data_IF_096581306025
#
_entry.id   IF_096581306025
#
_cell.length_a   1.000
_cell.length_b   1.000
_cell.length_c   1.000
_cell.angle_alpha   90.00
_cell.angle_beta   90.00
_cell.angle_gamma   90.00
#
_symmetry.space_group_name_H-M   'P 1'
#
loop_
_entity.id
_entity.type
_entity.pdbx_description
1 polymer ?
#
# COMPACT_ATOMS: atom_id res chain seq x y z
N UNK A 1 -18.97 12.02 -7.99
CA UNK A 1 -17.58 11.38 -8.49
C UNK A 1 -16.50 12.41 -9.47
N UNK A 2 -15.88 12.99 -8.82
CA UNK A 2 -15.71 14.91 -8.78
C UNK A 2 -14.63 14.80 -10.09
N UNK A 3 -14.83 13.80 -11.09
CA UNK A 3 -14.15 14.11 -12.75
C UNK A 3 -13.28 13.93 -13.05
N UNK A 4 -12.09 13.86 -11.65
CA UNK A 4 -11.11 13.93 -11.70
C UNK A 4 -10.38 12.37 -12.76
N UNK A 5 -9.41 12.42 -13.97
CA UNK A 5 -8.71 11.47 -14.64
C UNK A 5 -8.35 10.24 -13.86
N UNK A 6 -8.86 9.05 -14.01
CA UNK A 6 -7.83 8.12 -12.51
C UNK A 6 -6.27 8.22 -12.89
N UNK A 7 -5.90 8.54 -13.89
CA UNK A 7 -4.55 8.96 -14.02
C UNK A 7 -3.70 9.68 -13.01
N UNK A 8 -4.42 11.16 -13.25
CA UNK A 8 -4.60 12.19 -12.07
C UNK A 8 -4.29 11.80 -10.58
N UNK A 9 -5.56 10.88 -9.92
CA UNK A 9 -5.47 10.20 -8.82
C UNK A 9 -4.15 9.44 -8.75
N UNK A 10 -3.75 8.70 -9.57
CA UNK A 10 -2.78 7.24 -9.06
C UNK A 10 -1.45 8.56 -8.84
N UNK A 11 -1.00 9.85 -9.71
CA UNK A 11 0.06 10.66 -9.33
C UNK A 11 -0.31 11.19 -8.31
N UNK A 12 -1.08 11.72 -7.76
CA UNK A 12 -1.46 12.47 -6.24
C UNK A 12 -1.18 10.88 -5.24
N UNK A 13 -1.39 9.97 -5.58
CA UNK A 13 -1.43 8.47 -4.61
C UNK A 13 0.32 8.42 -4.48
N UNK A 14 1.38 8.42 -5.48
CA UNK A 14 2.40 8.22 -6.00
C UNK A 14 2.88 9.27 -4.88
N UNK A 15 2.60 10.62 -5.16
CA UNK A 15 3.28 11.45 -4.17
C UNK A 15 3.06 11.76 -2.97
N UNK A 16 2.19 11.98 -2.51
CA UNK A 16 1.68 11.61 -1.17
C UNK A 16 2.43 10.38 -0.28
N UNK A 17 2.30 9.50 -1.32
CA UNK A 17 3.19 8.01 -0.70
C UNK A 17 4.56 7.83 -0.25
N UNK A 18 5.14 8.43 -1.57
CA UNK A 18 6.66 8.71 -1.70
C UNK A 18 6.88 10.21 -0.32
N UNK A 19 6.36 11.01 -0.49
CA UNK A 19 6.46 11.62 0.49
C UNK A 19 6.22 11.41 1.89
N UNK A 20 5.28 10.62 2.41
CA UNK A 20 5.47 9.99 3.97
C UNK A 20 6.71 9.11 3.75
N UNK A 21 7.50 8.26 2.59
CA UNK A 21 8.25 7.55 2.82
C UNK A 21 9.61 8.83 3.23
N UNK A 22 9.46 10.31 3.05
CA UNK A 22 10.60 10.72 3.09
C UNK A 22 10.43 11.63 4.74
N UNK A 23 8.72 11.78 4.72
CA UNK A 23 8.89 12.41 6.05
C UNK A 23 8.37 11.56 7.50
N UNK A 24 8.08 10.67 6.91
CA UNK A 24 7.11 9.91 8.27
C UNK A 24 5.78 10.13 8.92
N UNK A 25 5.36 11.47 8.54
CA UNK A 25 3.92 12.14 8.89
C UNK A 25 3.23 11.18 8.52
N UNK A 26 2.92 10.34 9.76
CA UNK A 26 1.40 9.68 9.74
C UNK A 26 0.18 10.27 9.09
N UNK A 27 0.08 11.63 10.36
CA UNK A 27 -1.18 12.56 9.79
C UNK A 27 -1.22 13.13 8.59
N UNK A 28 -0.46 13.84 8.03
CA UNK A 28 -0.53 14.26 7.00
C UNK A 28 -0.83 13.54 5.85
N UNK A 29 0.29 12.17 5.94
CA UNK A 29 -0.81 11.11 4.59
C UNK A 29 -1.74 10.93 4.70
N UNK A 30 -2.77 10.95 6.15
CA UNK A 30 -3.78 10.12 6.04
C UNK A 30 -4.60 11.32 5.66
N UNK A 31 -4.11 12.76 6.39
CA UNK A 31 -4.79 13.93 5.34
C UNK A 31 -5.30 13.70 3.94
N UNK A 32 -4.15 13.84 3.28
CA UNK A 32 -3.75 13.58 2.37
C UNK A 32 -4.81 12.46 1.66
N UNK A 33 -4.89 11.34 2.02
CA UNK A 33 -5.89 10.17 1.24
C UNK A 33 -7.27 10.52 1.47
N UNK A 34 -7.43 11.38 2.66
CA UNK A 34 -8.72 11.43 3.00
C UNK A 34 -9.38 13.31 2.21
N UNK A 35 -8.14 14.09 1.76
CA UNK A 35 -8.45 14.67 0.56
C UNK A 35 -8.96 14.20 -0.94
N UNK A 36 -8.57 13.05 -1.11
CA UNK A 36 -8.30 12.47 -2.35
C UNK A 36 -9.80 11.98 -2.57
N UNK A 37 -10.86 12.11 -1.73
CA UNK A 37 -12.35 11.86 -1.49
C UNK A 37 -12.73 10.65 -2.26
N UNK A 38 -12.18 9.39 -2.85
CA UNK A 38 -12.70 8.41 -3.31
C UNK A 38 -12.43 7.29 -2.65
N UNK A 39 -13.23 6.74 -1.66
CA UNK A 39 -13.08 6.33 -0.68
C UNK A 39 -12.86 4.50 -1.49
N UNK A 40 -13.83 4.15 -2.91
CA UNK A 40 -13.92 3.28 -3.18
C UNK A 40 -12.66 2.82 -4.20
N UNK A 41 -11.34 3.64 -4.57
CA UNK A 41 -10.44 3.71 -5.01
C UNK A 41 -9.34 3.81 -3.76
N UNK A 42 -9.51 4.00 -3.03
CA UNK A 42 -8.15 3.66 -1.47
C UNK A 42 -7.44 2.34 -1.93
N UNK A 43 -7.80 1.35 -2.05
CA UNK A 43 -6.95 0.01 -3.08
C UNK A 43 -5.99 0.48 -3.80
N UNK A 44 -6.11 1.69 -4.21
CA UNK A 44 -5.07 1.79 -5.08
C UNK A 44 -3.52 2.77 -4.59
N UNK A 45 -4.40 3.36 -3.64
CA UNK A 45 -3.26 4.04 -2.16
C UNK A 45 -2.96 2.96 -1.48
N UNK A 46 -3.04 1.70 -1.43
CA UNK A 46 -2.44 0.53 -1.05
C UNK A 46 -1.63 -0.24 -2.00
N UNK A 47 -1.92 -0.35 -3.07
CA UNK A 47 -0.85 -1.44 -4.08
C UNK A 47 0.11 -0.48 -4.30
N UNK A 48 -0.22 1.09 -4.28
CA UNK A 48 0.54 1.99 -4.98
C UNK A 48 1.92 2.25 -4.02
N UNK A 49 1.33 2.15 -3.04
CA UNK A 49 2.35 2.33 -1.60
C UNK A 49 3.23 1.20 -1.42
N UNK A 50 2.53 -0.03 -1.60
CA UNK A 50 3.31 -0.91 -1.48
C UNK A 50 4.88 -0.77 -2.40
N UNK A 51 4.60 -0.82 -4.03
CA UNK A 51 5.36 -0.10 -4.73
C UNK A 51 6.52 0.34 -4.39
N UNK A 52 5.69 1.76 -4.09
CA UNK A 52 6.44 2.83 -3.90
C UNK A 52 7.74 2.39 -2.90
N UNK A 53 7.24 1.93 -1.63
CA UNK A 53 8.03 0.90 -0.69
C UNK A 53 9.28 0.38 -0.81
N UNK A 54 8.83 -0.48 -1.96
CA UNK A 54 9.40 -1.34 -2.70
C UNK A 54 11.08 -0.65 -3.68
N UNK A 55 10.16 0.48 -4.05
CA UNK A 55 10.90 1.27 -5.06
C UNK A 55 12.09 1.53 -4.69
N UNK A 56 11.73 2.45 -3.52
CA UNK A 56 12.37 3.35 -2.32
C UNK A 56 13.42 2.50 -1.73
N UNK A 57 12.97 1.60 -1.51
CA UNK A 57 13.87 -0.16 -0.75
C UNK A 57 14.17 -0.06 0.25
N UNK A 58 14.76 -0.82 1.27
CA UNK A 58 15.31 -0.36 2.92
C UNK A 58 14.27 -1.06 3.29
N UNK A 59 14.82 -1.63 4.66
CA UNK A 59 13.48 -2.79 5.58
C UNK A 59 12.81 -1.57 6.04
N UNK A 60 13.87 -0.17 6.10
CA UNK A 60 13.10 1.08 7.18
C UNK A 60 11.70 1.81 6.34
N UNK A 61 11.77 1.36 5.05
CA UNK A 61 10.83 2.20 3.74
C UNK A 61 9.49 0.85 3.84
N UNK A 62 10.08 -0.38 4.09
CA UNK A 62 8.79 -1.38 3.78
C UNK A 62 8.36 -1.13 5.47
N UNK A 63 8.52 -1.13 6.29
CA UNK A 63 8.23 -0.62 8.23
C UNK A 63 7.11 0.56 8.39
N UNK A 64 7.89 1.72 7.54
CA UNK A 64 7.18 2.47 7.42
C UNK A 64 5.80 3.04 6.35
N UNK A 65 6.10 1.56 5.44
CA UNK A 65 4.97 1.63 4.48
C UNK A 65 3.75 0.76 5.36
N UNK A 66 3.85 -0.44 5.85
CA UNK A 66 3.18 -1.08 7.17
C UNK A 66 2.94 -0.29 8.12
N UNK A 67 3.49 0.53 8.91
CA UNK A 67 2.58 1.41 9.86
C UNK A 67 2.00 2.32 9.43
N UNK A 68 2.08 3.27 8.49
CA UNK A 68 0.97 3.54 7.23
C UNK A 68 -0.13 3.44 7.17
N UNK A 69 -0.21 1.85 6.34
CA UNK A 69 -1.49 1.53 6.21
C UNK A 69 -1.96 0.80 7.69
N UNK A 70 -1.14 0.24 8.63
CA UNK A 70 -2.12 -0.05 9.97
C UNK A 70 -2.55 1.47 10.14
N UNK A 71 -1.93 2.73 10.23
CA UNK A 71 -2.54 4.17 11.21
C UNK A 71 -3.94 4.39 9.83
N UNK A 72 -3.80 4.29 9.22
CA UNK A 72 -5.10 4.33 8.02
C UNK A 72 -6.21 3.62 8.00
N UNK A 73 -5.92 1.82 8.93
CA UNK A 73 -7.22 1.73 8.97
C UNK A 73 -7.30 2.13 10.46
N UNK A 74 -6.69 1.97 11.53
CA UNK A 74 -6.94 2.33 12.68
C UNK A 74 -7.54 3.74 13.15
N UNK A 75 -7.25 4.33 11.91
CA UNK A 75 -7.97 5.83 11.95
C UNK A 75 -8.97 5.80 11.00
N UNK A 76 -9.75 4.86 10.55
CA UNK A 76 -10.95 4.56 9.37
C UNK A 76 -10.88 5.35 7.68
N UNK A 77 -9.76 5.76 7.84
CA UNK A 77 -9.35 6.29 6.83
C UNK A 77 -9.49 5.06 5.19
N UNK A 78 -8.99 4.13 5.72
CA UNK A 78 -8.59 3.24 4.89
C UNK A 78 -9.58 1.81 5.24
N UNK A 79 -10.86 1.78 4.30
CA UNK A 79 -11.64 0.35 5.14
C UNK A 79 -10.68 -0.84 5.09
N UNK A 80 -10.96 -2.16 5.83
CA UNK A 80 -10.25 -3.66 5.40
C UNK A 80 -10.56 -4.22 4.70
N UNK A 81 -11.54 -3.74 3.80
CA UNK A 81 -11.74 -4.33 2.40
C UNK A 81 -10.73 -3.46 1.46
N UNK A 82 -10.91 -2.62 1.46
CA UNK A 82 -10.23 -1.70 0.26
C UNK A 82 -8.50 -1.77 0.82
N UNK A 83 -8.17 -2.23 1.70
CA UNK A 83 -6.76 -2.38 2.55
C UNK A 83 -6.21 -4.19 1.68
N UNK A 84 -7.43 -5.36 2.05
CA UNK A 84 -7.21 -6.38 1.46
C UNK A 84 -7.42 -6.12 0.21
N UNK A 85 -7.92 -5.80 -0.80
CA UNK A 85 -8.08 -5.48 -2.42
C UNK A 85 -7.02 -4.73 -2.45
N UNK A 86 -6.59 -3.80 -2.01
CA UNK A 86 -5.21 -3.30 -1.98
C UNK A 86 -3.69 -4.39 -2.61
N UNK A 87 -3.62 -5.28 -1.39
CA UNK A 87 -2.53 -6.56 -1.55
C UNK A 87 -2.53 -7.43 -1.86
N UNK A 88 -3.98 -7.52 -2.35
CA UNK A 88 -4.53 -8.91 -3.36
C UNK A 88 -4.42 -7.74 -4.93
N UNK A 89 -4.46 -7.15 -5.08
CA UNK A 89 -4.06 -6.33 -6.48
C UNK A 89 -2.69 -6.03 -6.61
N UNK A 90 -1.57 -5.99 -5.57
CA UNK A 90 -0.33 -6.32 -5.28
C UNK A 90 0.32 -7.35 -5.81
N UNK A 91 -0.41 -8.24 -5.12
CA UNK A 91 0.07 -9.92 -5.46
C UNK A 91 -0.06 -9.94 -6.75
N UNK A 92 -0.93 -9.68 -7.87
CA UNK A 92 -1.12 -9.79 -9.33
C UNK A 92 0.57 -9.22 -9.93
N UNK A 93 1.13 -8.29 -9.97
CA UNK A 93 1.84 -7.86 -10.07
C UNK A 93 3.39 -7.98 -9.51
N UNK A 94 3.51 -9.02 -8.41
CA UNK A 94 4.69 -8.89 -7.40
C UNK A 94 5.67 -9.71 -8.35
N UNK A 95 5.12 -10.62 -9.38
CA UNK A 95 6.28 -11.60 -9.86
C UNK A 95 7.34 -10.02 -11.23
N UNK A 96 6.38 -9.23 -11.72
CA UNK A 96 6.66 -8.55 -12.56
C UNK A 96 7.27 -7.44 -12.15
N UNK A 97 7.16 -7.32 -10.99
CA UNK A 97 8.20 -6.04 -9.93
C UNK A 97 9.33 -6.82 -9.37
N UNK A 98 9.50 -7.89 -9.21
CA UNK A 98 10.34 -8.81 -8.63
C UNK A 98 11.16 -9.28 -10.03
N UNK A 99 11.20 -8.96 -11.08
CA UNK A 99 12.08 -8.65 -12.38
C UNK A 99 12.92 -7.83 -12.26
N UNK A 100 12.13 -6.19 -11.48
CA UNK A 100 13.77 -5.58 -11.08
C UNK A 100 13.86 -5.03 -9.41
N UNK A 101 13.33 -5.79 -9.08
CA UNK A 101 13.61 -5.74 -7.30
C UNK A 101 13.56 -7.29 -6.74
N UNK A 102 14.81 -7.48 -7.13
CA UNK A 102 15.08 -9.39 -6.55
C UNK A 102 14.42 -9.23 -5.14
N UNK A 103 14.32 -8.59 -3.99
CA UNK A 103 14.03 -8.73 -2.55
C UNK A 103 12.83 -8.59 -2.73
N UNK A 104 11.99 -7.85 -3.87
CA UNK A 104 10.17 -7.53 -3.92
C UNK A 104 9.72 -8.70 -3.07
N UNK A 105 9.36 -9.63 -3.35
CA UNK A 105 8.70 -11.01 -2.49
C UNK A 105 8.86 -10.86 -0.93
N UNK A 106 10.38 -11.01 -0.43
CA UNK A 106 10.90 -10.73 0.94
C UNK A 106 10.27 -10.26 1.41
N UNK A 107 10.50 -8.30 0.86
CA UNK A 107 10.12 -6.94 1.35
C UNK A 107 8.95 -7.37 1.93
N UNK A 108 7.82 -7.57 0.69
CA UNK A 108 6.12 -7.83 0.52
C UNK A 108 5.63 -8.54 1.55
N UNK A 109 6.22 -10.03 1.93
CA UNK A 109 6.35 -10.49 3.08
C UNK A 109 6.30 -10.02 4.13
N UNK A 110 7.32 -9.06 4.55
CA UNK A 110 7.33 -8.64 5.89
C UNK A 110 6.15 -7.53 6.12
N UNK A 111 5.74 -6.57 5.21
CA UNK A 111 4.61 -6.15 5.23
C UNK A 111 3.63 -6.70 5.36
N UNK A 112 3.61 -8.17 4.81
CA UNK A 112 2.14 -8.81 5.17
C UNK A 112 1.94 -9.22 6.73
N UNK A 113 3.46 -9.71 6.45
CA UNK A 113 3.74 -10.17 8.22
C UNK A 113 3.33 -9.19 9.34
N UNK A 114 3.82 -7.99 9.30
CA UNK A 114 2.75 -6.87 9.97
C UNK A 114 1.76 -6.34 10.23
N UNK A 115 1.21 -6.20 8.99
CA UNK A 115 -0.36 -6.11 8.94
C UNK A 115 -1.24 -7.37 9.59
N UNK A 116 -0.72 -8.51 9.64
CA UNK A 116 -1.28 -9.86 10.50
C UNK A 116 -0.94 -9.04 12.35
N UNK A 117 -0.15 -8.86 12.14
CA UNK A 117 0.51 -8.47 13.43
C UNK A 117 0.13 -7.56 14.13
N UNK A 118 -0.60 -6.33 13.14
CA UNK A 118 -1.13 -4.82 13.72
C UNK A 118 -3.10 -5.51 13.69
N UNK A 119 -3.44 -6.58 13.32
CA UNK A 119 -4.53 -7.02 13.41
C UNK A 119 -5.53 -6.39 12.42
N UNK A 120 -4.89 -6.25 10.85
CA UNK A 120 -5.65 -5.32 9.87
C UNK A 120 -5.92 -5.96 8.61
N UNK A 121 -4.85 -7.66 8.93
CA UNK A 121 -5.12 -8.45 7.52
C UNK A 121 -5.73 -9.77 8.38
N UNK A 122 -6.30 -10.66 7.62
CA UNK A 122 -6.60 -12.28 8.19
C UNK A 122 -5.20 -12.88 8.26
N UNK A 123 -5.18 -13.52 9.61
CA UNK A 123 -4.12 -14.54 9.90
C UNK A 123 -3.32 -15.55 8.94
N UNK A 124 -4.32 -15.92 7.95
CA UNK A 124 -3.72 -17.08 7.10
C UNK A 124 -4.19 -16.19 5.34
N UNK A 125 -3.56 -14.56 5.52
CA UNK A 125 -3.24 -13.85 3.94
C UNK A 125 -2.13 -14.63 3.67
N UNK A 126 -1.88 -15.09 2.73
CA UNK A 126 -0.84 -15.52 1.37
C UNK A 126 -0.52 -14.77 1.04
N UNK A 127 0.84 -14.18 1.24
CA UNK A 127 1.68 -13.30 0.41
C UNK A 127 2.14 -13.78 -0.72
N UNK A 128 1.72 -14.67 -1.30
CA UNK A 128 2.64 -15.28 -2.85
C UNK A 128 1.88 -14.75 -3.75
N UNK A 129 2.44 -14.74 -4.92
CA UNK A 129 2.49 -14.00 -6.23
C UNK A 129 1.14 -15.21 -6.79
N UNK A 130 0.16 -14.27 -7.27
CA UNK A 130 -1.06 -15.13 -7.97
C UNK A 130 -0.28 -15.67 -8.78
N UNK A 131 -0.57 -17.43 -9.38
CA UNK A 131 -0.15 -17.93 -10.23
C UNK A 131 -1.10 -17.71 -11.09
N UNK A 132 -0.52 -16.99 -12.43
CA UNK A 132 -1.04 -16.75 -13.57
C UNK A 132 -1.41 -17.97 -14.37
N UNK A 133 -2.74 -18.74 -14.59
CA UNK A 133 -2.83 -19.46 -14.98
C UNK A 133 -3.42 -19.70 -16.81
#
# INVERSE_FOLDING_TARGET
GDGRPVEELKVAIDQLTKEYLLSRDLEEAARCVRELNVPHFHHEVVKRGITNSLEEGGEANSAAMASLLAYLVSHEVVSTGQLIKGFERFKLVLDDVALDIPNAAASFQDIVARGISDGILPKDFDASAVKKQ
#
